data_IF_501955474029
#
_entry.id   IF_501955474029
#
_cell.length_a   1.000
_cell.length_b   1.000
_cell.length_c   1.000
_cell.angle_alpha   90.00
_cell.angle_beta   90.00
_cell.angle_gamma   90.00
#
_symmetry.space_group_name_H-M   'P 1'
#
loop_
_entity.id
_entity.type
_entity.pdbx_description
1 polymer ?
#
# COMPACT_ATOMS: atom_id res chain seq x y z
N UNK A 1 20.09 22.63 22.38
CA UNK A 1 19.48 22.14 21.50
C UNK A 1 19.10 20.81 21.70
N UNK A 2 18.11 20.10 22.17
CA UNK A 2 17.83 18.68 22.64
C UNK A 2 17.98 17.93 21.06
N UNK A 3 18.57 17.16 21.06
CA UNK A 3 19.29 15.96 20.05
C UNK A 3 17.52 15.73 19.19
N UNK A 4 17.31 15.66 18.15
CA UNK A 4 15.99 15.05 17.95
C UNK A 4 16.28 13.55 17.47
N UNK A 5 15.60 12.91 18.50
CA UNK A 5 15.58 11.36 18.10
C UNK A 5 15.17 10.60 16.64
N UNK A 6 15.94 10.09 16.02
CA UNK A 6 15.66 9.86 14.55
C UNK A 6 15.21 7.95 14.94
N UNK A 7 14.60 7.33 13.97
CA UNK A 7 14.55 5.83 14.24
C UNK A 7 15.37 5.56 12.70
N UNK A 8 15.12 4.41 12.38
CA UNK A 8 16.30 3.70 11.20
C UNK A 8 16.05 4.55 9.73
N UNK A 9 14.11 4.66 9.64
CA UNK A 9 14.08 5.84 8.33
C UNK A 9 14.90 6.97 8.03
N UNK A 10 15.71 7.42 9.26
CA UNK A 10 16.88 8.61 8.86
C UNK A 10 17.92 7.91 7.87
N UNK A 11 17.88 6.89 7.54
CA UNK A 11 19.22 6.22 6.36
C UNK A 11 18.77 5.88 5.08
N UNK A 12 17.21 6.20 4.76
CA UNK A 12 16.33 5.85 3.41
C UNK A 12 16.83 7.01 2.86
N UNK A 13 16.40 6.59 1.96
CA UNK A 13 16.67 7.51 0.24
C UNK A 13 15.25 8.41 0.08
N UNK A 14 14.05 7.52 0.04
CA UNK A 14 13.10 7.77 -0.14
C UNK A 14 12.72 9.07 0.62
N UNK A 15 12.36 10.69 0.43
CA UNK A 15 11.48 11.63 0.86
C UNK A 15 10.57 11.38 2.04
N UNK A 16 9.57 10.40 1.39
CA UNK A 16 8.66 10.02 2.17
C UNK A 16 8.89 9.09 3.79
N UNK A 17 9.37 8.03 3.72
CA UNK A 17 9.90 7.73 4.96
C UNK A 17 11.02 8.51 5.31
N UNK A 18 11.98 9.38 5.26
CA UNK A 18 12.60 10.58 5.69
C UNK A 18 11.28 11.60 6.75
N UNK A 19 10.58 11.60 5.75
CA UNK A 19 9.63 12.65 6.80
C UNK A 19 8.68 11.67 7.92
N UNK A 20 9.24 10.26 7.83
CA UNK A 20 8.67 9.94 9.19
C UNK A 20 9.92 9.26 10.45
N UNK A 21 10.79 9.60 9.81
CA UNK A 21 12.43 9.19 10.74
C UNK A 21 12.17 10.16 12.24
N UNK A 22 10.79 10.73 12.29
CA UNK A 22 11.47 11.20 13.85
C UNK A 22 10.40 11.08 14.33
N UNK A 23 9.38 10.32 13.71
CA UNK A 23 8.44 9.92 14.85
C UNK A 23 8.39 9.00 15.91
N UNK A 24 7.73 8.92 16.98
CA UNK A 24 8.37 8.38 17.96
C UNK A 24 7.69 6.87 17.89
N UNK A 25 7.61 6.38 16.41
CA UNK A 25 7.12 4.99 16.37
C UNK A 25 8.91 4.34 16.21
N UNK A 26 8.92 3.14 16.19
CA UNK A 26 10.27 2.85 15.88
C UNK A 26 10.24 2.26 14.67
N UNK A 27 10.00 3.09 13.52
CA UNK A 27 10.19 2.30 12.39
C UNK A 27 10.94 1.62 11.86
N UNK A 28 11.00 0.48 11.13
CA UNK A 28 11.97 0.21 10.24
C UNK A 28 11.41 0.42 9.02
N UNK A 29 12.68 0.02 7.78
CA UNK A 29 12.27 -0.15 6.71
C UNK A 29 12.30 -1.33 6.32
N UNK A 30 11.08 -2.10 5.25
CA UNK A 30 10.96 -3.41 4.67
C UNK A 30 12.63 -3.65 4.43
N UNK A 31 12.73 -4.88 5.71
CA UNK A 31 14.20 -5.62 5.48
C UNK A 31 14.37 -6.76 6.03
N UNK A 32 15.43 -7.70 5.83
CA UNK A 32 15.83 -8.51 6.57
C UNK A 32 15.62 -8.17 8.12
N UNK A 33 15.80 -7.10 8.97
CA UNK A 33 16.40 -6.52 10.49
C UNK A 33 15.13 -6.59 10.98
N UNK A 34 13.78 -6.04 10.03
CA UNK A 34 12.51 -6.01 11.10
C UNK A 34 11.89 -7.53 11.11
N UNK A 35 11.93 -8.50 10.40
CA UNK A 35 11.84 -9.77 10.54
C UNK A 35 12.52 -10.86 11.30
N UNK A 36 13.96 -10.35 11.36
CA UNK A 36 14.92 -11.07 12.08
C UNK A 36 14.46 -10.83 13.80
N UNK A 37 14.35 -9.41 14.06
CA UNK A 37 13.34 -8.85 15.12
C UNK A 37 12.13 -9.26 15.48
N UNK A 38 11.34 -9.56 14.85
CA UNK A 38 10.08 -10.26 14.94
C UNK A 38 9.79 -11.40 15.22
N UNK A 39 10.70 -12.24 14.67
CA UNK A 39 10.85 -13.82 14.72
C UNK A 39 11.56 -13.63 16.33
N UNK A 40 12.73 -13.21 16.39
CA UNK A 40 13.42 -13.01 17.75
C UNK A 40 12.55 -12.80 19.22
N UNK A 41 11.57 -11.86 18.77
CA UNK A 41 10.95 -11.49 20.10
C UNK A 41 9.35 -12.22 19.96
N UNK A 42 8.91 -12.73 19.62
CA UNK A 42 7.96 -13.50 18.81
C UNK A 42 6.58 -12.13 18.78
N UNK A 43 7.46 -11.32 17.77
CA UNK A 43 6.41 -10.12 17.70
C UNK A 43 5.42 -9.97 16.07
N UNK A 44 3.93 -9.88 16.20
CA UNK A 44 3.45 -9.68 14.74
C UNK A 44 4.66 -8.25 13.82
N UNK A 45 4.20 -8.38 12.90
CA UNK A 45 4.79 -7.48 11.86
C UNK A 45 3.71 -5.76 11.57
N UNK A 46 3.77 -4.62 12.34
CA UNK A 46 2.63 -3.96 11.96
C UNK A 46 3.41 -2.85 10.40
N UNK A 47 2.88 -3.09 9.08
CA UNK A 47 3.22 -2.91 7.86
C UNK A 47 1.80 -1.56 7.60
N UNK A 48 2.86 -0.09 7.54
CA UNK A 48 1.98 0.52 7.01
C UNK A 48 2.67 1.03 5.35
N UNK A 49 1.99 0.98 4.73
CA UNK A 49 2.49 1.43 2.96
C UNK A 49 1.96 2.41 2.79
N UNK A 50 2.80 3.70 2.41
CA UNK A 50 2.18 4.69 1.69
C UNK A 50 2.95 5.54 0.69
N UNK A 51 2.54 7.05 0.70
CA UNK A 51 3.29 7.41 -0.57
C UNK A 51 3.57 8.95 -0.47
N UNK A 52 4.29 9.74 -1.37
CA UNK A 52 4.72 11.07 -1.24
C UNK A 52 3.48 12.01 -1.09
N UNK A 53 2.59 11.95 -2.02
CA UNK A 53 1.30 12.94 -2.08
C UNK A 53 0.13 12.05 -1.90
N UNK A 54 -0.41 10.97 -0.67
CA UNK A 54 -0.90 10.46 -0.18
C UNK A 54 -1.69 11.56 1.03
N UNK A 55 -2.97 12.01 0.42
CA UNK A 55 -3.47 12.83 1.95
C UNK A 55 -3.58 11.53 3.14
N UNK A 56 -4.70 10.83 2.92
CA UNK A 56 -5.09 10.23 4.18
C UNK A 56 -3.02 9.17 4.85
N UNK A 57 -2.65 9.26 4.06
CA UNK A 57 -0.92 8.58 4.99
C UNK A 57 -0.60 10.22 5.54
N UNK A 58 -1.07 11.12 5.17
CA UNK A 58 -0.49 12.31 5.61
C UNK A 58 -1.26 12.18 7.44
N UNK A 59 -2.81 12.45 6.96
CA UNK A 59 -3.57 12.72 7.93
C UNK A 59 -3.53 11.18 8.88
N UNK A 60 -3.17 10.29 8.97
CA UNK A 60 -3.07 9.05 9.55
C UNK A 60 -1.23 9.62 10.75
N UNK A 61 -0.35 9.98 9.96
CA UNK A 61 0.85 9.94 10.34
C UNK A 61 0.53 10.94 11.75
N UNK A 62 0.10 12.17 11.39
CA UNK A 62 -0.03 13.46 12.24
C UNK A 62 -1.35 12.91 13.51
N UNK A 63 -2.44 12.43 12.93
CA UNK A 63 -3.51 11.94 14.10
C UNK A 63 -2.41 10.37 15.11
N UNK A 64 -1.47 10.08 14.63
CA UNK A 64 -1.43 8.32 15.15
C UNK A 64 0.20 8.49 15.23
N UNK A 65 0.68 8.48 14.31
CA UNK A 65 2.09 7.97 14.46
C UNK A 65 3.01 9.04 14.50
N UNK A 66 2.88 10.58 14.83
CA UNK A 66 2.87 11.52 16.02
C UNK A 66 2.94 11.27 17.34
N UNK A 67 1.73 10.34 17.47
CA UNK A 67 1.30 10.41 18.72
C UNK A 67 2.21 9.50 19.99
N UNK A 68 2.48 9.89 20.97
CA UNK A 68 3.45 9.24 21.97
C UNK A 68 2.99 7.88 22.57
N UNK A 69 1.42 8.05 22.35
CA UNK A 69 0.85 6.63 23.47
C UNK A 69 0.10 5.75 22.34
N UNK A 70 -0.08 5.52 21.24
CA UNK A 70 -0.01 5.40 19.52
C UNK A 70 1.74 4.37 19.90
N UNK A 71 2.44 5.49 19.70
CA UNK A 71 3.97 4.55 19.59
C UNK A 71 4.31 3.47 20.62
N UNK A 72 3.66 4.13 21.79
CA UNK A 72 4.06 3.21 22.55
C UNK A 72 3.49 2.33 22.59
N UNK A 73 2.38 1.87 22.13
CA UNK A 73 1.26 0.71 21.95
C UNK A 73 2.30 0.02 20.70
N UNK A 74 2.50 0.24 19.81
CA UNK A 74 3.11 -0.08 18.65
C UNK A 74 5.09 -0.55 18.99
N UNK A 75 5.67 0.08 19.66
CA UNK A 75 6.69 -0.44 19.59
C UNK A 75 7.23 -1.24 20.96
N UNK A 76 5.67 -1.19 21.78
CA UNK A 76 5.51 -2.52 22.76
C UNK A 76 5.40 -3.93 21.99
N UNK A 77 4.36 -3.80 21.47
CA UNK A 77 3.82 -4.96 20.75
C UNK A 77 4.18 -5.52 19.56
N UNK A 78 4.61 -4.41 18.28
CA UNK A 78 4.68 -4.97 17.41
C UNK A 78 6.39 -4.48 16.57
N UNK A 79 6.90 -4.84 15.61
CA UNK A 79 7.56 -4.33 14.98
C UNK A 79 7.42 -3.63 13.68
N UNK A 80 7.57 -2.50 14.06
CA UNK A 80 6.49 -1.54 12.89
C UNK A 80 7.54 -1.06 11.74
N UNK A 81 7.05 -1.36 10.72
CA UNK A 81 7.69 -1.37 9.28
C UNK A 81 6.70 -0.16 8.11
N UNK A 82 7.92 0.64 7.93
CA UNK A 82 7.11 1.45 7.03
C UNK A 82 7.56 1.75 5.51
N UNK A 83 6.91 1.42 4.41
CA UNK A 83 6.92 1.48 2.99
C UNK A 83 6.57 2.42 2.36
N UNK A 84 7.82 2.69 1.44
CA UNK A 84 7.10 3.73 0.13
C UNK A 84 6.54 2.82 -0.48
N UNK A 85 5.19 3.25 -1.33
CA UNK A 85 4.72 2.49 -2.53
C UNK A 85 5.87 2.61 -3.95
N UNK A 86 5.62 4.38 -3.87
CA UNK A 86 6.40 4.38 -4.73
C UNK A 86 8.12 4.08 -5.29
N UNK A 87 9.09 3.17 -3.69
CA UNK A 87 10.29 2.66 -4.61
C UNK A 87 10.16 0.97 -4.43
N UNK A 88 8.88 0.72 -3.52
CA UNK A 88 8.67 -0.78 -3.54
C UNK A 88 6.90 -1.24 -3.88
N UNK A 89 6.80 -0.81 -5.37
CA UNK A 89 5.65 -1.19 -5.83
C UNK A 89 5.42 -2.83 -5.83
N UNK A 90 6.22 -3.54 -5.90
CA UNK A 90 6.18 -4.90 -5.52
C UNK A 90 5.20 -5.50 -4.08
N UNK A 91 5.94 -5.01 -3.09
CA UNK A 91 5.46 -5.17 -1.62
C UNK A 91 3.71 -4.82 -2.11
N UNK A 92 3.76 -3.37 -2.52
CA UNK A 92 2.34 -2.79 -2.76
C UNK A 92 1.29 -3.37 -2.73
N UNK A 93 1.98 -3.91 -4.49
CA UNK A 93 0.82 -5.00 -4.92
C UNK A 93 0.05 -6.41 -4.14
N UNK A 94 0.85 -6.54 -3.78
CA UNK A 94 0.94 -7.85 -3.12
C UNK A 94 -0.24 -7.82 -1.72
N UNK A 95 0.36 -7.09 -1.30
CA UNK A 95 -0.43 -6.45 0.08
C UNK A 95 -1.61 -5.56 -0.05
N UNK A 96 -2.07 -4.84 -1.27
CA UNK A 96 -3.30 -4.20 -1.66
C UNK A 96 -4.09 -5.46 -2.17
N UNK A 97 -3.56 -6.66 -3.05
CA UNK A 97 -4.54 -7.56 -3.08
C UNK A 97 -4.67 -8.10 -1.48
N UNK A 98 -4.14 -8.36 -0.97
CA UNK A 98 -4.70 -8.96 0.49
C UNK A 98 -6.01 -8.00 1.01
N UNK A 99 -6.05 -6.81 0.74
CA UNK A 99 -6.54 -5.74 1.72
C UNK A 99 -7.90 -5.83 0.86
N UNK A 100 -7.92 -6.14 -0.68
CA UNK A 100 -9.39 -6.05 -1.69
C UNK A 100 -10.09 -7.41 -1.09
N UNK A 101 -9.25 -8.43 -1.17
CA UNK A 101 -9.48 -9.80 -0.24
C UNK A 101 -10.29 -9.43 0.89
N UNK A 102 -9.88 -9.27 2.13
CA UNK A 102 -10.83 -8.98 3.37
C UNK A 102 -11.18 -8.19 3.40
N UNK A 103 -11.46 -6.82 3.10
CA UNK A 103 -12.00 -5.61 3.38
C UNK A 103 -13.15 -5.42 2.07
N UNK A 104 -12.98 -6.29 0.96
CA UNK A 104 -13.84 -6.19 -0.26
C UNK A 104 -13.44 -4.78 -1.11
N UNK A 105 -12.13 -4.07 -0.96
CA UNK A 105 -11.86 -2.81 -1.24
C UNK A 105 -10.38 -2.72 -0.79
N UNK A 106 -9.76 -1.65 -1.02
CA UNK A 106 -8.23 -1.14 -1.14
C UNK A 106 -8.09 0.02 -0.83
N UNK A 107 -6.90 0.59 -0.59
CA UNK A 107 -6.81 2.40 -1.09
C UNK A 107 -5.35 2.49 0.27
N UNK A 108 -5.05 3.75 -0.01
CA UNK A 108 -3.74 3.88 1.13
C UNK A 108 -4.62 5.41 2.32
N UNK A 109 -3.45 5.37 3.50
CA UNK A 109 -2.26 4.66 4.22
C UNK A 109 -2.87 3.00 3.76
N UNK A 110 -2.06 2.00 3.85
CA UNK A 110 -2.39 0.26 3.58
C UNK A 110 -1.77 0.01 5.45
N UNK A 111 -2.92 -0.59 5.56
CA UNK A 111 -2.40 -1.01 6.92
C UNK A 111 -2.74 -2.64 6.80
N UNK A 112 -1.19 -2.95 7.29
CA UNK A 112 -1.26 -4.52 7.00
C UNK A 112 -0.90 -5.22 8.75
N UNK A 113 -1.28 -6.10 9.12
CA UNK A 113 -0.39 -7.12 10.36
C UNK A 113 -0.30 -8.41 9.84
N UNK A 114 1.50 -8.72 10.08
CA UNK A 114 1.76 -9.86 9.44
C UNK A 114 2.08 -10.59 10.51
N UNK A 115 2.48 -11.85 10.23
CA UNK A 115 2.92 -12.66 11.15
C UNK A 115 4.67 -12.62 10.64
N UNK A 116 5.38 -13.21 11.60
CA UNK A 116 7.00 -12.64 11.25
C UNK A 116 7.58 -13.58 10.03
N UNK A 117 7.10 -14.58 9.79
CA UNK A 117 7.10 -15.21 8.70
C UNK A 117 6.36 -14.41 7.03
N UNK A 118 6.58 -13.08 7.35
CA UNK A 118 5.41 -12.42 6.23
C UNK A 118 4.20 -12.80 5.85
N UNK A 119 3.69 -13.87 6.88
CA UNK A 119 1.79 -14.01 6.41
C UNK A 119 1.05 -13.28 6.86
N UNK A 120 0.01 -12.40 6.18
CA UNK A 120 -1.04 -11.64 6.19
C UNK A 120 -1.63 -12.32 6.76
N UNK A 121 -2.36 -11.88 8.58
CA UNK A 121 -3.51 -12.05 9.01
C UNK A 121 -4.92 -11.12 8.96
N UNK A 122 -4.35 -9.91 8.81
CA UNK A 122 -5.01 -8.54 8.88
C UNK A 122 -4.75 -7.55 7.71
N UNK A 123 -5.95 -7.04 6.95
CA UNK A 123 -5.78 -5.35 6.32
C UNK A 123 -6.96 -4.97 6.36
N UNK A 124 -6.32 -3.17 6.23
CA UNK A 124 -7.48 -2.08 6.51
C UNK A 124 -6.52 -0.90 5.63
N UNK A 125 -7.20 -0.12 5.65
CA UNK A 125 -6.62 1.08 5.25
C UNK A 125 -6.34 2.05 6.08
N UNK A 126 -7.02 3.39 6.21
CA UNK A 126 -7.22 4.13 7.17
C UNK A 126 -8.01 4.06 8.83
N UNK A 127 -6.83 4.34 9.76
CA UNK A 127 -7.82 4.13 11.14
C UNK A 127 -7.35 5.12 11.71
N UNK A 128 -8.63 5.82 12.50
CA UNK A 128 -8.78 7.00 12.99
C UNK A 128 -7.69 6.20 14.40
N UNK A 129 -7.76 7.83 14.98
CA UNK A 129 -6.84 7.46 16.32
C UNK A 129 -7.52 6.62 17.36
N UNK A 130 -8.59 7.14 16.94
CA UNK A 130 -9.88 6.59 18.80
C UNK A 130 -10.92 6.15 18.02
N UNK A 131 -11.94 5.22 18.16
CA UNK A 131 -13.00 4.78 17.78
C UNK A 131 -14.07 5.66 17.29
N UNK A 132 -14.51 6.11 16.58
CA UNK A 132 -15.06 6.88 16.46
C UNK A 132 -16.21 6.59 15.33
N UNK A 133 -17.92 7.08 15.63
CA UNK A 133 -18.79 6.74 14.50
C UNK A 133 -18.91 5.03 14.20
N UNK A 134 -19.02 4.25 14.48
CA UNK A 134 -18.81 3.14 14.39
C UNK A 134 -17.10 2.56 13.38
N UNK A 135 -16.77 3.60 13.26
CA UNK A 135 -15.75 3.11 12.91
C UNK A 135 -14.23 2.14 14.01
N UNK A 136 -13.50 0.98 13.94
CA UNK A 136 -12.63 1.32 14.66
C UNK A 136 -11.48 1.85 14.65
N UNK A 137 -11.17 2.23 15.59
CA UNK A 137 -9.92 3.36 15.71
C UNK A 137 -8.29 2.45 16.10
N UNK A 138 -7.34 2.69 15.73
CA UNK A 138 -5.84 2.02 15.71
C UNK A 138 -5.63 1.51 16.79
N UNK A 139 -5.63 2.38 18.07
CA UNK A 139 -5.76 1.88 19.50
C UNK A 139 -6.29 0.72 19.78
N UNK A 140 -7.50 0.54 19.38
CA UNK A 140 -8.79 -0.83 20.08
C UNK A 140 -8.15 -1.38 18.86
N UNK A 141 -7.47 -1.49 17.64
CA UNK A 141 -7.23 -2.09 16.59
C UNK A 141 -5.98 -2.86 17.37
N UNK A 142 -4.97 -2.19 17.30
CA UNK A 142 -3.66 -2.60 18.15
C UNK A 142 -4.04 -3.52 19.53
N UNK A 143 -4.38 -3.00 20.79
CA UNK A 143 -4.42 -3.88 21.95
C UNK A 143 -5.40 -5.11 21.58
N UNK A 144 -6.60 -5.10 20.15
CA UNK A 144 -7.53 -5.98 20.28
C UNK A 144 -6.60 -7.77 19.79
N UNK A 145 -5.59 -6.79 18.47
CA UNK A 145 -4.33 -7.65 17.59
C UNK A 145 -3.48 -8.32 18.88
N UNK A 146 -2.73 -7.30 19.80
CA UNK A 146 -2.18 -8.01 20.98
C UNK A 146 -2.43 -8.63 21.71
N UNK A 147 -4.28 -8.54 22.22
CA UNK A 147 -4.54 -9.54 22.70
C UNK A 147 -5.14 -11.57 22.18
N UNK A 148 -5.26 -11.38 20.61
CA UNK A 148 -5.17 -12.28 20.16
C UNK A 148 -3.76 -12.97 19.53
N UNK A 149 -2.82 -12.48 19.84
CA UNK A 149 -1.60 -12.67 19.24
C UNK A 149 -1.15 -13.49 20.96
N UNK A 150 -1.51 -13.29 21.66
CA UNK A 150 -0.86 -13.85 22.82
C UNK A 150 -1.86 -14.98 23.81
N UNK A 151 -3.22 -14.40 23.10
CA UNK A 151 -4.53 -15.64 23.71
C UNK A 151 -4.95 -16.77 23.05
N UNK A 152 -4.56 -16.45 21.56
CA UNK A 152 -5.72 -17.26 20.41
C UNK A 152 -4.42 -16.98 19.15
N UNK A 153 -3.33 -17.99 19.09
CA UNK A 153 -1.88 -18.03 18.02
C UNK A 153 -2.83 -18.78 16.73
N UNK A 154 -3.89 -19.86 17.48
CA UNK A 154 -4.28 -20.42 16.45
C UNK A 154 -5.16 -20.04 15.37
N UNK A 155 -6.12 -19.02 15.56
CA UNK A 155 -6.67 -18.23 14.74
C UNK A 155 -6.20 -17.31 13.90
N UNK A 156 -5.12 -16.90 14.32
CA UNK A 156 -4.18 -16.20 13.39
C UNK A 156 -3.83 -16.93 12.69
N UNK A 157 -3.16 -17.97 12.74
CA UNK A 157 -2.55 -19.18 12.23
C UNK A 157 -3.23 -19.66 11.39
N UNK A 158 -4.62 -20.23 11.17
CA UNK A 158 -6.06 -20.41 10.51
C UNK A 158 -6.02 -19.19 9.65
N UNK A 159 -5.89 -18.05 10.29
CA UNK A 159 -6.52 -16.39 9.46
C UNK A 159 -5.36 -16.57 8.06
N UNK A 160 -4.38 -16.11 8.87
CA UNK A 160 -2.90 -16.22 7.84
C UNK A 160 -3.04 -17.39 6.73
N UNK A 161 -2.99 -18.69 6.59
CA UNK A 161 -3.10 -19.81 6.10
C UNK A 161 -4.24 -19.66 4.57
N UNK A 162 -5.56 -18.88 5.15
CA UNK A 162 -6.85 -18.77 4.22
C UNK A 162 -6.39 -17.90 3.66
N UNK A 163 -5.77 -16.54 4.16
CA UNK A 163 -5.47 -15.39 3.17
C UNK A 163 -4.15 -15.64 2.27
N UNK A 164 -2.91 -16.82 2.55
CA UNK A 164 -2.27 -17.13 1.70
C UNK A 164 -2.48 -18.23 0.50
N UNK A 165 -3.29 -18.79 0.65
CA UNK A 165 -4.00 -19.89 0.20
C UNK A 165 -5.05 -19.14 -1.13
N UNK A 166 -5.61 -18.45 -1.32
CA UNK A 166 -6.71 -17.47 -1.86
C UNK A 166 -5.44 -16.95 -2.45
N UNK A 167 -4.51 -16.00 -1.97
CA UNK A 167 -3.45 -15.19 -3.05
C UNK A 167 -2.89 -15.98 -3.38
N UNK A 168 -2.67 -17.34 -3.73
CA UNK A 168 -1.74 -17.96 -4.28
C UNK A 168 -2.74 -18.77 -5.88
N UNK A 169 -3.91 -18.83 -5.19
CA UNK A 169 -4.75 -18.98 -6.26
C UNK A 169 -5.23 -18.49 -6.93
N UNK A 170 -5.01 -16.42 -6.65
CA UNK A 170 -4.99 -15.80 -7.99
C UNK A 170 -4.05 -15.60 -8.78
N UNK A 171 -4.22 -15.84 -9.67
CA UNK A 171 -3.44 -16.16 -11.18
C UNK A 171 -2.21 -14.61 -11.04
N UNK A 172 -1.32 -15.40 -10.20
CA UNK A 172 -0.05 -14.14 -10.81
C UNK A 172 0.65 -13.93 -12.03
N UNK A 173 0.70 -13.18 -12.64
CA UNK A 173 0.97 -12.99 -14.44
C UNK A 173 2.26 -13.20 -14.20
N UNK A 174 2.66 -14.53 -14.35
CA UNK A 174 3.66 -15.42 -14.23
C UNK A 174 4.52 -14.88 -15.86
N UNK A 175 4.84 -14.43 -16.64
CA UNK A 175 5.77 -14.33 -17.77
C UNK A 175 6.79 -13.59 -17.25
N UNK A 176 8.17 -14.78 -16.86
CA UNK A 176 9.24 -14.58 -16.98
C UNK A 176 10.12 -14.41 -18.80
N UNK A 177 9.47 -13.89 -19.12
CA UNK A 177 9.67 -13.28 -20.64
C UNK A 177 9.61 -11.87 -20.79
N UNK A 178 10.57 -11.46 -21.35
CA UNK A 178 10.34 -9.87 -21.54
C UNK A 178 9.22 -10.17 -22.63
N UNK A 179 8.11 -8.24 -22.47
CA UNK A 179 6.91 -8.88 -22.94
C UNK A 179 7.23 -8.06 -24.71
N UNK A 180 6.69 -9.16 -25.32
CA UNK A 180 6.62 -9.38 -26.81
C UNK A 180 5.60 -8.17 -27.27
N UNK A 181 5.75 -7.63 -28.75
CA UNK A 181 5.16 -7.11 -29.23
C UNK A 181 3.37 -7.09 -29.35
N UNK A 182 3.36 -8.23 -29.42
CA UNK A 182 1.54 -8.73 -29.16
C UNK A 182 1.02 -8.53 -27.14
N UNK A 183 1.97 -8.36 -26.90
CA UNK A 183 1.69 -8.28 -25.59
C UNK A 183 1.03 -6.57 -25.08
N UNK A 184 2.23 -5.82 -26.25
CA UNK A 184 2.09 -4.27 -26.39
C UNK A 184 0.32 -3.81 -26.95
N UNK A 185 0.08 -4.71 -27.90
CA UNK A 185 -1.40 -4.40 -28.40
C UNK A 185 -2.58 -5.19 -27.60
N UNK A 186 -2.27 -6.35 -26.75
CA UNK A 186 -3.19 -6.45 -25.76
C UNK A 186 -3.31 -5.57 -24.94
N UNK A 187 -2.07 -5.20 -24.19
CA UNK A 187 -2.49 -4.10 -23.02
C UNK A 187 -3.23 -3.26 -23.69
N UNK A 188 -2.68 -2.40 -25.12
CA UNK A 188 -3.72 -1.18 -25.80
C UNK A 188 -5.07 -1.96 -25.60
N UNK A 189 -5.69 -2.64 -25.94
CA UNK A 189 -7.07 -2.73 -25.91
C UNK A 189 -7.23 -3.32 -24.96
N UNK A 190 -6.86 -3.42 -23.95
CA UNK A 190 -7.78 -3.55 -22.47
C UNK A 190 -7.44 -1.95 -22.24
N UNK A 191 -6.65 -0.80 -22.68
CA UNK A 191 -6.97 0.17 -22.31
C UNK A 191 -8.08 1.17 -23.04
N UNK A 192 -8.24 0.78 -24.71
CA UNK A 192 -9.34 1.47 -25.41
C UNK A 192 -10.89 0.37 -24.58
N UNK A 193 -10.84 -0.37 -24.09
CA UNK A 193 -12.07 -0.73 -23.55
C UNK A 193 -12.16 -0.55 -22.18
N UNK A 194 -12.12 0.24 -21.44
CA UNK A 194 -11.63 0.88 -20.22
C UNK A 194 -12.12 2.33 -20.28
N UNK A 195 -11.74 3.03 -21.54
CA UNK A 195 -11.38 4.49 -21.54
C UNK A 195 -12.90 5.18 -21.75
N UNK A 196 -12.79 5.69 -20.53
CA UNK A 196 -13.54 6.79 -20.62
C UNK A 196 -13.82 8.02 -21.49
N UNK A 197 -14.47 8.11 -22.42
CA UNK A 197 -14.55 8.87 -23.49
C UNK A 197 -15.25 10.62 -23.39
N UNK A 198 -16.16 10.38 -22.12
CA UNK A 198 -16.48 11.45 -21.96
C UNK A 198 -15.78 12.36 -20.64
N UNK A 199 -14.76 11.85 -19.82
CA UNK A 199 -14.56 12.68 -18.73
C UNK A 199 -12.85 12.21 -19.13
N UNK A 200 -12.14 11.03 -19.88
CA UNK A 200 -11.06 10.60 -19.46
C UNK A 200 -10.34 9.39 -18.84
N UNK A 201 -9.46 8.74 -18.90
CA UNK A 201 -8.90 7.94 -17.85
C UNK A 201 -9.70 6.78 -17.82
N UNK A 202 -9.59 5.88 -16.90
CA UNK A 202 -10.09 4.48 -17.31
C UNK A 202 -10.63 3.72 -16.37
N UNK A 203 -11.76 3.20 -16.53
CA UNK A 203 -12.32 2.58 -15.50
C UNK A 203 -13.69 2.98 -14.44
N UNK A 204 -13.76 2.66 -14.15
CA UNK A 204 -14.90 3.40 -12.72
C UNK A 204 -14.41 4.41 -12.15
N UNK A 205 -15.34 5.07 -11.57
CA UNK A 205 -15.17 6.42 -10.45
C UNK A 205 -14.49 5.78 -9.45
N UNK A 206 -14.04 6.52 -8.28
CA UNK A 206 -13.00 7.17 -8.86
C UNK A 206 -12.01 6.70 -9.62
N UNK A 207 -11.73 7.95 -10.66
CA UNK A 207 -10.40 7.53 -11.80
C UNK A 207 -9.07 8.13 -10.71
N UNK A 208 -7.93 7.42 -10.90
CA UNK A 208 -6.61 8.07 -10.65
C UNK A 208 -5.88 8.30 -11.57
N UNK A 209 -5.28 9.69 -11.43
CA UNK A 209 -3.94 10.04 -12.21
C UNK A 209 -2.71 8.89 -12.47
N UNK A 210 -2.96 8.31 -13.33
CA UNK A 210 -1.43 6.92 -13.07
C UNK A 210 -1.13 7.24 -14.79
N UNK A 211 0.42 8.10 -14.04
CA UNK A 211 0.78 8.78 -15.25
C UNK A 211 1.42 7.45 -16.49
N UNK A 212 1.88 6.51 -15.91
CA UNK A 212 2.56 5.30 -16.39
C UNK A 212 1.58 4.99 -17.40
N UNK A 213 0.02 4.67 -17.31
CA UNK A 213 -0.70 4.83 -18.77
C UNK A 213 -0.90 5.35 -19.49
N UNK A 214 -0.68 6.64 -19.65
CA UNK A 214 -0.55 7.74 -20.34
C UNK A 214 0.98 7.53 -21.05
N UNK A 215 1.77 7.74 -20.66
CA UNK A 215 3.21 6.75 -21.04
C UNK A 215 3.05 6.42 -21.91
N UNK A 216 2.62 4.85 -21.81
CA UNK A 216 2.05 3.80 -22.53
C UNK A 216 2.00 4.21 -23.46
N UNK A 217 0.56 4.76 -23.34
CA UNK A 217 -0.04 4.73 -24.56
C UNK A 217 0.39 5.82 -25.81
N UNK A 218 1.22 7.17 -25.27
CA UNK A 218 2.39 7.94 -25.88
C UNK A 218 3.15 6.82 -26.65
N UNK A 219 3.89 5.80 -26.14
CA UNK A 219 5.16 5.32 -26.82
C UNK A 219 4.57 4.33 -27.39
N UNK A 220 3.23 3.52 -27.17
CA UNK A 220 2.41 3.02 -28.09
C UNK A 220 2.24 3.66 -29.18
N UNK A 221 1.65 4.88 -29.05
CA UNK A 221 1.35 5.75 -30.58
C UNK A 221 2.70 5.68 -31.50
N UNK A 222 3.66 6.40 -30.98
CA UNK A 222 4.84 6.36 -31.75
C UNK A 222 5.28 5.41 -32.13
N UNK A 223 5.30 3.76 -31.51
CA UNK A 223 5.26 2.72 -32.18
C UNK A 223 4.75 2.37 -33.45
N UNK A 224 3.39 2.39 -33.16
CA UNK A 224 2.14 1.73 -34.22
C UNK A 224 1.59 2.77 -34.79
N UNK A 225 1.76 4.05 -34.56
CA UNK A 225 0.76 5.19 -35.48
C UNK A 225 -0.44 5.12 -34.74
N UNK A 226 -0.84 4.16 -34.02
CA UNK A 226 -2.60 4.01 -33.68
C UNK A 226 -2.30 5.35 -32.87
N UNK A 227 -3.89 6.44 -33.46
CA UNK A 227 -4.28 7.71 -33.18
C UNK A 227 -5.43 7.26 -32.01
N UNK A 228 -5.87 6.80 -31.77
CA UNK A 228 -6.97 6.58 -30.73
C UNK A 228 -6.22 6.38 -29.14
N UNK A 229 -4.61 5.80 -29.62
CA UNK A 229 -3.83 6.10 -28.14
C UNK A 229 -3.62 7.20 -27.61
N UNK A 230 -2.95 8.21 -28.44
CA UNK A 230 -2.60 9.37 -28.78
C UNK A 230 -4.12 10.15 -27.64
N UNK A 231 -5.16 10.23 -28.66
CA UNK A 231 -6.50 10.84 -28.20
C UNK A 231 -6.83 10.16 -26.86
N UNK A 232 -6.77 9.22 -26.44
CA UNK A 232 -6.80 8.93 -25.13
C UNK A 232 -6.01 9.59 -23.74
N UNK A 233 -4.77 9.45 -24.00
CA UNK A 233 -3.62 10.28 -23.33
C UNK A 233 -4.30 11.62 -22.97
N UNK A 234 -4.19 12.32 -24.25
CA UNK A 234 -4.52 13.51 -24.53
C UNK A 234 -5.94 14.05 -23.62
N UNK A 235 -7.17 13.36 -24.21
CA UNK A 235 -8.73 13.72 -23.64
C UNK A 235 -8.15 13.68 -21.61
N UNK A 236 -7.31 12.43 -21.49
CA UNK A 236 -7.32 12.59 -20.03
C UNK A 236 -6.35 13.16 -19.14
N UNK A 237 -5.37 13.78 -20.27
CA UNK A 237 -4.49 14.73 -19.31
C UNK A 237 -5.40 16.54 -19.31
N UNK A 238 -6.23 16.46 -20.64
CA UNK A 238 -7.08 17.92 -20.51
C UNK A 238 -8.34 17.25 -19.57
N UNK A 239 -8.65 16.46 -18.78
CA UNK A 239 -10.12 16.43 -17.99
C UNK A 239 -8.94 16.60 -16.47
N UNK A 240 -7.98 15.93 -16.62
CA UNK A 240 -7.34 16.02 -15.22
C UNK A 240 -6.97 17.06 -14.77
N UNK A 241 -6.27 17.91 -15.64
CA UNK A 241 -6.43 19.82 -15.95
C UNK A 241 -8.03 20.16 -15.23
N UNK A 242 -9.03 19.93 -15.81
CA UNK A 242 -10.18 20.34 -16.04
C UNK A 242 -10.38 20.00 -14.43
N UNK A 243 -10.02 19.10 -13.50
CA UNK A 243 -10.67 18.50 -12.56
C UNK A 243 -11.61 17.40 -12.85
N UNK A 244 -12.36 16.80 -13.97
CA UNK A 244 -12.76 15.60 -14.32
C UNK A 244 -12.55 13.98 -13.82
N UNK A 245 -11.49 14.23 -13.67
CA UNK A 245 -10.88 12.92 -12.67
C UNK A 245 -9.79 13.10 -11.58
#
# INVERSE_FOLDING_TARGET
MAEQKHNRLIHEKSPYLLQHATNPVDWYPWGEEAFKKAIKEDKPVFLSIGYSTCHWCHVMEKESFEDSAVAEILNTNFVPVKVDREERPDIDSIYMAVCQMIAGSGGWPLTVILKPDKKPFFAGTYFPKESRHGRMGLIDLLNKVNSLWNERRSEIDASANQITEALNETPQPVNDSNPGLEDFHTAYSQFESRFDSAHGGFGSAPKFPSPHNLIFLLRYFVLTGETKALEMAEKTLISMRLGDI
#
